data_IF_706177378010
#
_entry.id   IF_706177378010
#
_cell.length_a   1.000
_cell.length_b   1.000
_cell.length_c   1.000
_cell.angle_alpha   90.00
_cell.angle_beta   90.00
_cell.angle_gamma   90.00
#
_symmetry.space_group_name_H-M   'P 1'
#
loop_
_entity.id
_entity.type
_entity.pdbx_description
1 polymer ?
#
# COMPACT_ATOMS: atom_id res chain seq x y z
N UNK A 1 -9.68 18.53 10.22
CA UNK A 1 -9.87 17.61 9.02
C UNK A 1 -9.14 18.00 7.86
N UNK A 2 -8.35 19.01 7.72
CA UNK A 2 -7.92 19.55 6.27
C UNK A 2 -6.72 19.06 6.31
N UNK A 3 -5.80 18.24 7.44
CA UNK A 3 -4.53 17.81 7.50
C UNK A 3 -4.92 16.30 7.41
N UNK A 4 -5.87 16.04 7.69
CA UNK A 4 -6.03 14.36 8.06
C UNK A 4 -6.36 13.96 6.80
N UNK A 5 -7.18 14.74 6.16
CA UNK A 5 -7.71 14.70 4.38
C UNK A 5 -6.83 14.45 3.28
N UNK A 6 -5.60 15.17 3.95
CA UNK A 6 -4.30 15.39 2.93
C UNK A 6 -3.77 14.34 3.48
N UNK A 7 -3.02 14.13 4.61
CA UNK A 7 -2.44 12.59 4.37
C UNK A 7 -2.71 11.42 4.73
N UNK A 8 -4.49 11.53 4.34
CA UNK A 8 -4.99 10.53 3.53
C UNK A 8 -4.87 10.31 2.34
N UNK A 9 -4.79 11.77 1.60
CA UNK A 9 -4.57 11.78 0.04
C UNK A 9 -3.48 11.05 -0.58
N UNK A 10 -2.53 11.99 0.61
CA UNK A 10 -0.68 11.63 0.24
C UNK A 10 -0.56 9.71 0.42
N UNK A 11 -1.01 9.47 1.27
CA UNK A 11 -0.79 7.87 1.70
C UNK A 11 -1.70 7.06 0.31
N UNK A 12 -2.98 7.43 -0.35
CA UNK A 12 -3.16 6.56 -1.39
C UNK A 12 -2.33 7.35 -2.65
N UNK A 13 -1.73 8.00 -2.71
CA UNK A 13 -0.73 8.60 -3.67
C UNK A 13 0.19 7.85 -3.78
N UNK A 14 0.87 7.62 -2.73
CA UNK A 14 2.35 6.77 -2.20
C UNK A 14 1.98 5.07 -2.52
N UNK A 15 0.93 4.94 -2.13
CA UNK A 15 0.22 3.41 -2.50
C UNK A 15 0.04 2.61 -3.53
N UNK A 16 -0.68 4.48 -4.68
CA UNK A 16 -0.43 3.77 -6.33
C UNK A 16 1.10 3.90 -6.65
N UNK A 17 1.79 4.99 -6.71
CA UNK A 17 2.88 4.86 -6.66
C UNK A 17 4.21 3.62 -6.55
N UNK A 18 3.83 3.08 -5.35
CA UNK A 18 4.42 1.65 -5.08
C UNK A 18 3.92 0.63 -5.39
N UNK A 19 2.30 0.42 -5.93
CA UNK A 19 2.17 -0.21 -7.17
C UNK A 19 2.83 -0.30 -8.14
N UNK A 20 2.42 0.90 -8.81
CA UNK A 20 3.34 1.30 -10.49
C UNK A 20 4.28 1.02 -10.33
N UNK A 21 5.34 1.44 -9.65
CA UNK A 21 6.83 0.75 -9.46
C UNK A 21 6.93 -0.88 -9.37
N UNK A 22 6.25 -1.74 -8.52
CA UNK A 22 6.49 -3.11 -8.37
C UNK A 22 6.12 -3.81 -9.58
N UNK A 23 4.65 -2.93 -10.18
CA UNK A 23 4.35 -3.81 -11.67
C UNK A 23 5.75 -3.04 -12.51
N UNK A 24 5.90 -2.26 -12.80
CA UNK A 24 6.95 -1.66 -13.97
C UNK A 24 8.01 -2.73 -13.67
N UNK A 25 8.80 -2.87 -12.68
CA UNK A 25 10.23 -4.04 -12.35
C UNK A 25 9.84 -5.11 -12.59
N UNK A 26 8.47 -5.94 -12.03
CA UNK A 26 8.04 -7.08 -12.66
C UNK A 26 7.88 -7.31 -14.17
N UNK A 27 7.47 -6.31 -14.41
CA UNK A 27 6.99 -6.57 -16.38
C UNK A 27 8.65 -5.84 -16.81
N UNK A 28 9.52 -5.68 -16.55
CA UNK A 28 11.26 -4.86 -16.80
C UNK A 28 11.80 -6.45 -16.61
N UNK A 29 11.68 -7.09 -15.77
CA UNK A 29 12.26 -8.46 -15.61
C UNK A 29 11.30 -9.38 -16.40
N UNK A 30 10.31 -9.70 -16.61
CA UNK A 30 10.08 -10.25 -17.64
C UNK A 30 10.35 -10.82 -18.67
N UNK A 31 10.06 -9.22 -19.53
CA UNK A 31 11.17 -9.27 -20.58
C UNK A 31 12.18 -8.25 -21.01
N UNK A 32 13.18 -8.43 -20.20
CA UNK A 32 13.84 -7.53 -20.39
C UNK A 32 14.75 -7.73 -21.40
N UNK A 33 15.27 -5.81 -21.91
CA UNK A 33 16.17 -5.29 -23.18
C UNK A 33 17.69 -5.92 -22.89
N UNK A 34 17.81 -5.98 -24.68
CA UNK A 34 19.04 -6.85 -24.31
C UNK A 34 20.50 -6.35 -24.11
N UNK A 35 20.30 -5.24 -23.58
CA UNK A 35 21.33 -4.36 -22.78
C UNK A 35 21.14 -4.06 -21.64
N UNK A 36 19.56 -5.00 -20.83
CA UNK A 36 19.88 -5.08 -19.19
C UNK A 36 20.60 -5.56 -18.49
N UNK A 37 21.31 -4.84 -17.83
CA UNK A 37 22.49 -4.91 -16.54
C UNK A 37 21.69 -5.60 -15.78
N UNK A 38 21.55 -6.89 -15.29
CA UNK A 38 20.53 -7.59 -14.64
C UNK A 38 21.44 -8.77 -13.72
N UNK A 39 21.82 -7.61 -12.67
CA UNK A 39 22.68 -8.41 -11.49
C UNK A 39 22.19 -9.63 -10.63
N UNK A 40 22.54 -10.23 -10.25
CA UNK A 40 21.82 -11.33 -9.09
C UNK A 40 20.71 -10.61 -8.13
N UNK A 41 21.68 -9.57 -7.78
CA UNK A 41 21.24 -8.83 -6.28
C UNK A 41 20.17 -7.54 -6.97
N UNK A 42 20.42 -6.93 -8.28
CA UNK A 42 19.32 -5.88 -8.68
C UNK A 42 18.37 -5.59 -8.35
N UNK A 43 17.56 -7.12 -8.33
CA UNK A 43 15.90 -7.25 -8.55
C UNK A 43 15.53 -6.71 -7.14
N UNK A 44 15.95 -7.58 -6.17
CA UNK A 44 15.53 -7.70 -4.73
C UNK A 44 16.10 -6.28 -3.89
N UNK A 45 17.35 -5.66 -4.95
CA UNK A 45 17.76 -3.89 -4.28
C UNK A 45 16.49 -2.91 -4.20
N UNK A 46 15.83 -3.40 -5.92
CA UNK A 46 14.88 -2.09 -6.80
C UNK A 46 13.96 -2.79 -5.14
N UNK A 47 13.37 -3.65 -4.99
CA UNK A 47 12.25 -4.08 -3.92
C UNK A 47 12.22 -3.01 -2.74
N UNK A 48 13.49 -3.80 -2.36
CA UNK A 48 13.68 -3.35 -1.00
C UNK A 48 13.46 -1.32 -0.80
N UNK A 49 14.15 -1.07 -2.31
CA UNK A 49 14.36 0.21 -2.55
C UNK A 49 12.58 1.22 -2.36
N UNK A 50 12.01 0.55 -2.97
CA UNK A 50 10.46 0.77 -3.26
C UNK A 50 9.85 0.69 -2.28
N UNK A 51 9.74 -0.44 -1.04
CA UNK A 51 9.50 -0.89 -0.07
C UNK A 51 9.18 0.64 0.86
N UNK A 52 10.60 0.81 0.93
CA UNK A 52 11.23 2.04 1.69
C UNK A 52 10.83 3.26 1.30
N UNK A 53 10.51 3.32 0.32
CA UNK A 53 9.92 5.07 -0.34
C UNK A 53 8.73 5.08 -0.58
N UNK A 54 8.03 3.92 -0.72
CA UNK A 54 6.28 3.75 -1.34
C UNK A 54 5.74 3.36 -0.35
N UNK A 55 5.73 1.99 -0.03
CA UNK A 55 4.62 1.23 1.06
C UNK A 55 4.66 1.90 2.67
N UNK A 56 6.06 1.65 2.72
CA UNK A 56 6.28 1.69 4.37
C UNK A 56 6.06 3.34 4.87
N UNK A 57 6.07 4.92 4.40
CA UNK A 57 5.47 5.45 4.51
C UNK A 57 4.07 5.63 3.97
N UNK A 58 3.63 5.40 2.97
CA UNK A 58 2.69 5.39 2.79
C UNK A 58 1.21 5.17 4.31
N UNK A 59 1.65 3.81 4.33
CA UNK A 59 1.05 2.92 6.28
C UNK A 59 1.29 3.22 7.22
N UNK A 60 2.23 4.13 7.12
CA UNK A 60 2.23 5.35 8.69
C UNK A 60 1.10 6.40 8.40
N UNK A 61 1.13 6.94 6.80
CA UNK A 61 0.00 7.99 6.83
C UNK A 61 -1.08 7.56 6.38
N UNK A 62 -1.40 6.44 6.21
CA UNK A 62 -2.50 6.12 6.59
C UNK A 62 -2.99 5.91 7.64
N UNK A 63 -2.21 5.29 9.36
CA UNK A 63 -2.63 5.05 9.86
C UNK A 63 -2.32 6.46 10.83
N UNK A 64 -2.04 7.88 10.74
CA UNK A 64 -2.24 8.97 11.42
C UNK A 64 -3.19 9.25 11.13
N UNK A 65 -3.94 9.98 10.00
CA UNK A 65 -5.16 10.60 10.13
C UNK A 65 -6.31 9.18 10.59
N UNK A 66 -5.72 8.31 10.68
CA UNK A 66 -6.94 6.61 11.39
C UNK A 66 -6.56 7.33 12.63
N UNK A 67 -5.85 7.69 13.60
CA UNK A 67 -5.59 7.98 14.97
C UNK A 67 -6.19 9.19 15.07
N UNK A 68 -6.01 10.00 14.42
CA UNK A 68 -6.71 11.08 14.75
C UNK A 68 -7.95 11.69 14.88
N UNK A 69 -8.49 10.69 13.67
CA UNK A 69 -10.08 10.94 13.71
C UNK A 69 -10.97 9.42 14.09
N UNK A 70 -10.16 8.55 14.60
CA UNK A 70 -11.17 7.65 15.18
C UNK A 70 -11.81 7.82 16.15
N UNK A 71 -12.14 8.78 17.14
CA UNK A 71 -12.73 9.84 18.19
C UNK A 71 -14.20 9.80 17.31
N UNK A 72 -14.09 10.75 16.58
CA UNK A 72 -15.04 11.27 16.08
C UNK A 72 -15.70 10.70 14.52
N UNK A 73 -14.77 9.55 14.21
CA UNK A 73 -15.40 9.06 12.61
C UNK A 73 -15.34 10.14 11.54
N UNK A 74 -14.89 9.26 10.59
CA UNK A 74 -14.93 10.37 8.59
C UNK A 74 -15.18 9.28 7.90
N UNK A 75 -16.03 9.44 7.11
CA UNK A 75 -16.31 8.95 5.67
C UNK A 75 -15.39 8.89 4.81
N UNK A 76 -14.93 10.31 4.86
CA UNK A 76 -14.11 10.45 3.73
C UNK A 76 -12.95 10.18 3.79
N UNK A 77 -12.41 10.11 4.83
CA UNK A 77 -10.98 9.85 5.42
C UNK A 77 -10.74 8.21 5.09
N UNK A 78 -11.80 7.85 5.94
CA UNK A 78 -11.99 6.05 5.66
C UNK A 78 -12.27 5.86 4.47
N UNK A 79 -13.07 5.84 3.45
CA UNK A 79 -12.87 6.01 2.20
C UNK A 79 -11.50 5.94 1.72
N UNK A 80 -10.47 6.94 1.75
CA UNK A 80 -9.44 7.46 1.10
C UNK A 80 -8.42 5.96 1.77
N UNK A 81 -8.48 5.67 2.50
CA UNK A 81 -8.02 4.33 3.18
C UNK A 81 -8.02 3.06 3.11
N UNK A 82 -9.25 2.78 2.96
CA UNK A 82 -9.99 2.00 1.88
C UNK A 82 -9.21 1.62 0.74
N UNK A 83 -9.63 3.15 -0.26
CA UNK A 83 -8.92 3.28 -1.61
C UNK A 83 -7.45 2.45 -1.80
N UNK A 84 -6.63 2.88 -1.06
CA UNK A 84 -5.30 2.88 -0.65
C UNK A 84 -4.83 1.39 -0.74
N UNK A 85 -5.80 0.97 0.20
CA UNK A 85 -5.84 -0.79 0.76
C UNK A 85 -5.83 -1.31 -0.41
N UNK A 86 -7.21 -1.13 -1.73
CA UNK A 86 -7.35 -2.09 -2.89
C UNK A 86 -6.40 -1.33 -3.58
N UNK A 87 -6.04 -0.27 -3.92
CA UNK A 87 -5.02 -0.37 -4.88
C UNK A 87 -3.63 -1.16 -4.72
N UNK A 88 -3.20 -1.24 -3.66
CA UNK A 88 -2.35 -2.10 -2.84
C UNK A 88 -2.30 -3.52 -3.45
N UNK A 89 -3.94 -4.21 -2.67
CA UNK A 89 -4.19 -5.49 -3.41
C UNK A 89 -4.20 -5.64 -5.04
N UNK A 90 -4.97 -4.92 -5.79
CA UNK A 90 -4.56 -4.96 -7.42
C UNK A 90 -3.23 -4.74 -7.44
N UNK A 91 -2.83 -4.05 -7.14
CA UNK A 91 -1.19 -3.99 -7.53
C UNK A 91 -0.29 -4.87 -7.17
N UNK A 92 -0.41 -5.65 -6.16
CA UNK A 92 0.21 -6.71 -5.66
C UNK A 92 0.02 -7.98 -6.40
N UNK A 93 -1.68 -8.11 -6.50
CA UNK A 93 -2.23 -9.21 -7.59
C UNK A 93 -1.38 -8.91 -8.83
N UNK A 94 -1.60 -8.56 -9.42
CA UNK A 94 -0.64 -7.72 -10.70
C UNK A 94 0.83 -8.41 -10.63
N UNK A 95 1.63 -8.11 -9.74
CA UNK A 95 2.83 -8.72 -9.50
C UNK A 95 3.03 -10.02 -9.43
N UNK A 96 1.73 -10.74 -8.72
CA UNK A 96 1.78 -12.12 -8.18
C UNK A 96 1.37 -12.69 -9.33
N UNK A 97 0.50 -12.53 -10.79
CA UNK A 97 0.59 -13.42 -11.83
C UNK A 97 1.50 -12.88 -12.97
N UNK A 98 2.46 -12.08 -12.09
CA UNK A 98 4.02 -11.62 -13.24
C UNK A 98 5.04 -12.70 -12.65
N UNK A 99 4.69 -13.14 -11.78
CA UNK A 99 5.47 -14.39 -11.18
C UNK A 99 5.90 -15.58 -11.68
N UNK A 100 5.13 -16.07 -12.11
CA UNK A 100 5.04 -17.20 -13.35
C UNK A 100 5.73 -17.14 -14.59
N UNK A 101 6.22 -15.89 -15.41
CA UNK A 101 6.38 -15.47 -16.27
C UNK A 101 8.23 -14.98 -15.96
N UNK A 102 8.29 -14.71 -14.88
CA UNK A 102 9.91 -14.61 -14.55
C UNK A 102 10.72 -15.89 -14.57
N UNK A 103 12.04 -15.61 -15.31
CA UNK A 103 13.12 -16.86 -15.38
C UNK A 103 13.65 -16.67 -13.91
N UNK A 104 13.52 -18.36 -13.84
CA UNK A 104 14.16 -18.88 -12.10
C UNK A 104 15.27 -18.30 -11.75
N UNK A 105 15.98 -17.70 -12.58
CA UNK A 105 17.50 -17.22 -12.01
C UNK A 105 17.29 -15.78 -11.42
N UNK A 106 16.19 -15.42 -11.53
CA UNK A 106 15.75 -13.57 -10.64
C UNK A 106 15.01 -13.97 -9.51
N UNK A 107 13.94 -15.17 -9.60
CA UNK A 107 13.01 -15.67 -8.69
C UNK A 107 13.91 -15.77 -6.91
N UNK A 108 13.97 -15.06 -6.24
CA UNK A 108 14.74 -14.91 -5.07
C UNK A 108 13.22 -15.06 -3.68
N UNK A 109 13.58 -15.28 -2.90
CA UNK A 109 12.85 -15.10 -1.75
C UNK A 109 12.05 -13.98 -1.33
N UNK A 110 12.68 -12.94 -1.67
CA UNK A 110 11.73 -11.24 -1.51
C UNK A 110 11.03 -11.17 -2.65
N UNK A 111 11.47 -11.72 -3.84
CA UNK A 111 10.56 -11.38 -5.15
C UNK A 111 9.35 -12.55 -5.05
N UNK A 112 9.48 -13.19 -4.57
CA UNK A 112 8.56 -13.99 -4.48
C UNK A 112 7.67 -13.91 -3.51
N UNK A 113 7.68 -13.59 -2.28
CA UNK A 113 7.58 -13.35 -0.43
C UNK A 113 6.82 -12.04 -1.07
N UNK A 114 7.39 -10.65 -1.53
CA UNK A 114 6.58 -9.47 -1.51
C UNK A 114 5.15 -9.06 -2.03
N UNK A 115 5.24 -9.53 -3.00
CA UNK A 115 3.92 -9.37 -3.07
C UNK A 115 2.75 -10.08 -2.63
N UNK A 116 3.34 -11.35 -2.16
CA UNK A 116 2.34 -11.98 -0.97
C UNK A 116 1.87 -11.41 0.38
N UNK A 117 2.72 -10.60 0.71
CA UNK A 117 3.43 -10.34 1.83
C UNK A 117 2.11 -8.81 1.89
N UNK A 118 2.07 -8.47 0.43
CA UNK A 118 1.23 -7.05 0.72
C UNK A 118 -0.37 -7.11 0.46
N UNK A 119 -0.16 -8.26 -0.69
CA UNK A 119 -1.79 -8.68 -0.69
C UNK A 119 -2.25 -9.16 0.71
N UNK A 120 -1.44 -9.41 1.66
CA UNK A 120 -1.94 -10.08 3.16
C UNK A 120 -1.95 -8.70 4.06
N UNK A 121 -1.16 -8.11 3.88
CA UNK A 121 -1.25 -6.74 5.00
C UNK A 121 -2.77 -5.66 4.01
N UNK A 122 -3.10 -5.58 2.83
CA UNK A 122 -3.98 -4.66 1.85
C UNK A 122 -5.12 -5.00 2.90
N UNK A 123 -6.24 -6.14 2.97
CA UNK A 123 -7.01 -6.38 4.04
C UNK A 123 -7.28 -6.23 5.10
N UNK A 124 -5.91 -6.24 5.89
CA UNK A 124 -6.28 -5.18 7.23
C UNK A 124 -6.53 -4.07 7.27
N UNK A 125 -5.43 -3.05 5.96
CA UNK A 125 -5.54 -1.80 5.88
C UNK A 125 -7.28 -1.22 4.88
N UNK A 126 -7.32 -1.87 4.66
CA UNK A 126 -9.28 -1.91 4.09
C UNK A 126 -10.17 -1.83 5.15
N UNK A 127 -9.91 -2.98 6.18
CA UNK A 127 -10.57 -3.06 7.60
C UNK A 127 -10.43 -2.31 8.71
N UNK A 128 -9.20 -1.59 8.34
CA UNK A 128 -9.14 -0.39 9.17
C UNK A 128 -9.96 0.84 8.66
N UNK A 129 -9.92 1.19 7.44
CA UNK A 129 -10.36 2.32 6.64
C UNK A 129 -12.00 2.01 6.77
N UNK A 130 -12.77 0.30 6.80
CA UNK A 130 -14.01 0.41 7.36
C UNK A 130 -14.57 0.97 7.90
N UNK A 131 -13.59 0.25 9.04
CA UNK A 131 -13.73 0.52 10.35
C UNK A 131 -14.16 1.91 11.04
N UNK A 132 -13.14 3.34 10.52
CA UNK A 132 -12.79 3.98 10.75
C UNK A 132 -14.23 4.68 10.18
N UNK A 133 -14.52 4.63 8.79
CA UNK A 133 -16.16 4.89 8.20
C UNK A 133 -17.13 4.49 9.25
N UNK A 134 -17.44 3.52 9.51
CA UNK A 134 -18.94 2.91 10.45
C UNK A 134 -18.76 3.76 11.80
N UNK A 135 -17.38 4.17 12.30
CA UNK A 135 -18.01 5.13 13.73
C UNK A 135 -18.23 6.21 13.68
N UNK A 136 -19.29 6.58 14.66
CA UNK A 136 -20.35 7.35 14.85
C UNK A 136 -19.57 8.39 15.99
N UNK A 137 -19.77 9.54 15.61
CA UNK A 137 -19.17 10.70 16.70
C UNK A 137 -19.28 10.74 18.07
N UNK A 138 -18.95 10.07 18.79
CA UNK A 138 -19.09 10.56 20.65
C UNK A 138 -20.02 11.44 21.00
N UNK A 139 -21.17 11.27 21.18
CA UNK A 139 -21.63 12.27 21.68
C UNK A 139 -21.21 12.92 22.99
N UNK A 140 -20.85 14.26 23.18
CA UNK A 140 -20.88 14.55 24.25
C UNK A 140 -21.62 14.36 25.64
N UNK A 141 -20.83 13.51 26.81
CA UNK A 141 -22.06 13.54 27.84
C UNK A 141 -22.73 14.77 27.75
N UNK A 142 -24.23 15.05 27.82
CA UNK A 142 -24.47 16.55 28.07
C UNK A 142 -24.29 16.88 29.70
N UNK A 143 -22.67 17.64 29.98
CA UNK A 143 -22.94 17.86 31.43
C UNK A 143 -24.23 18.89 31.72
N UNK A 144 -24.50 18.27 32.68
CA UNK A 144 -26.21 18.77 33.24
C UNK A 144 -25.33 19.50 34.56
N UNK A 145 -25.47 20.58 34.08
CA UNK A 145 -25.13 22.41 35.11
C UNK A 145 -26.39 23.08 35.17
#
# INVERSE_FOLDING_TARGET
>A
MAIEKWLAITSVALFAMFAGEMISIYSYVVDPPENAMLDDSWFDSKIFQFISIGVAPAGILAAVPFFMTKQYGSKPIGGLIVAGGVILLVGMFVCYTLLDQINDVYLTDIVTNTPVLFMGLSPIVIAVGIYLTKQKKKRPKKEFF
#
